data_IF_278413128525
#
_entry.id   IF_278413128525
#
_cell.length_a   1.000
_cell.length_b   1.000
_cell.length_c   1.000
_cell.angle_alpha   90.00
_cell.angle_beta   90.00
_cell.angle_gamma   90.00
#
_symmetry.space_group_name_H-M   'P 1'
#
loop_
_entity.id
_entity.type
_entity.pdbx_description
1 polymer ?
#
# COMPACT_ATOMS: atom_id res chain seq x y z
N UNK A 1 -5.14 21.90 -5.76
CA UNK A 1 -5.06 21.06 -4.14
C UNK A 1 -3.59 20.53 -4.44
N UNK A 2 -3.30 19.83 -3.08
CA UNK A 2 -1.92 19.37 -2.68
C UNK A 2 -1.78 17.78 -3.50
N UNK A 3 -0.42 17.88 -4.33
CA UNK A 3 -0.22 16.78 -4.71
C UNK A 3 0.63 15.50 -3.71
N UNK A 4 0.19 14.56 -3.58
CA UNK A 4 0.73 13.56 -2.63
C UNK A 4 1.39 12.46 -3.47
N UNK A 5 2.84 12.11 -3.29
CA UNK A 5 3.54 11.03 -3.26
C UNK A 5 4.11 10.29 -2.01
N UNK A 6 3.50 8.64 -2.01
CA UNK A 6 3.91 8.19 -1.01
C UNK A 6 4.89 7.19 -1.41
N UNK A 7 5.43 7.00 0.00
CA UNK A 7 7.02 6.25 0.05
C UNK A 7 6.20 4.88 1.14
N UNK A 8 6.71 3.44 0.53
CA UNK A 8 7.07 2.23 0.79
C UNK A 8 6.55 1.87 1.69
N UNK A 9 5.28 0.81 1.74
CA UNK A 9 4.29 -0.04 2.81
C UNK A 9 5.59 -1.38 3.18
N UNK A 10 6.18 -1.13 2.60
CA UNK A 10 7.41 -2.53 2.98
C UNK A 10 8.56 -2.22 3.67
N UNK A 11 8.65 -1.07 4.28
CA UNK A 11 9.19 -0.77 5.00
C UNK A 11 8.57 -1.48 6.56
N UNK A 12 7.38 -2.14 6.43
CA UNK A 12 6.93 -2.96 7.68
C UNK A 12 7.50 -3.85 6.77
N UNK A 13 7.49 -5.24 7.89
CA UNK A 13 7.31 -6.82 6.81
C UNK A 13 5.81 -7.13 6.54
N UNK A 14 5.74 -8.26 6.16
CA UNK A 14 4.58 -8.88 6.02
C UNK A 14 3.19 -8.48 6.69
N UNK A 15 2.65 -8.54 6.43
CA UNK A 15 0.98 -8.19 7.18
C UNK A 15 0.90 -9.58 7.90
N UNK A 16 1.50 -10.80 7.94
CA UNK A 16 1.08 -11.99 8.87
C UNK A 16 0.94 -11.63 10.17
N UNK A 17 1.87 -10.55 10.63
CA UNK A 17 1.74 -10.39 12.06
C UNK A 17 1.44 -9.06 12.47
N UNK A 18 0.39 -8.42 11.74
CA UNK A 18 -0.65 -7.09 11.49
C UNK A 18 0.53 -5.81 11.08
N UNK A 19 1.31 -6.24 10.25
CA UNK A 19 2.19 -4.88 9.46
C UNK A 19 3.15 -4.19 10.60
N UNK A 20 3.61 -4.32 11.84
CA UNK A 20 4.17 -3.55 13.04
C UNK A 20 3.89 -1.92 13.31
N UNK A 21 4.65 -1.30 12.90
CA UNK A 21 4.92 0.03 13.68
C UNK A 21 4.00 0.79 12.66
N UNK A 22 4.25 0.71 11.10
CA UNK A 22 3.54 1.49 10.02
C UNK A 22 1.81 1.30 10.06
N UNK A 23 1.72 -0.15 10.64
CA UNK A 23 0.21 -0.35 10.38
C UNK A 23 -0.47 -0.13 11.78
N UNK A 24 0.22 0.27 12.66
CA UNK A 24 -0.18 0.09 14.16
C UNK A 24 -1.61 0.79 14.41
N UNK A 25 -2.25 1.41 13.63
CA UNK A 25 -3.43 2.28 13.46
C UNK A 25 -4.61 1.56 13.12
N UNK A 26 -4.09 0.36 12.06
CA UNK A 26 -5.25 -0.52 11.72
C UNK A 26 -4.96 -1.90 12.03
N UNK A 27 -4.07 -1.78 13.06
CA UNK A 27 -3.82 -3.24 13.25
C UNK A 27 -5.09 -4.47 12.87
N UNK A 28 -5.80 -4.01 14.08
CA UNK A 28 -7.14 -4.91 14.25
C UNK A 28 -7.89 -5.08 13.04
N UNK A 29 -7.52 -4.30 11.73
CA UNK A 29 -8.32 -4.43 10.84
C UNK A 29 -7.38 -5.75 9.65
N UNK A 30 -6.47 -5.53 10.09
CA UNK A 30 -5.72 -6.74 9.16
C UNK A 30 -5.99 -7.93 9.62
N UNK A 31 -5.78 -8.84 8.30
CA UNK A 31 -6.51 -10.44 8.44
C UNK A 31 -5.44 -11.32 7.75
N UNK A 32 -5.01 -10.74 6.47
CA UNK A 32 -4.18 -11.74 5.15
C UNK A 32 -3.05 -10.61 4.69
N UNK A 33 -2.11 -11.19 4.54
CA UNK A 33 -0.85 -10.55 4.05
C UNK A 33 -1.65 -9.97 2.58
N UNK A 34 -2.70 -10.08 1.88
CA UNK A 34 -3.30 -9.11 1.08
C UNK A 34 -3.72 -7.64 0.77
N UNK A 35 -4.12 -7.69 2.25
CA UNK A 35 -4.51 -6.36 3.32
C UNK A 35 -4.01 -4.96 2.57
N UNK A 36 -2.84 -5.38 1.79
CA UNK A 36 -1.71 -4.15 1.43
C UNK A 36 -2.13 -3.97 0.54
N UNK A 37 -2.62 -4.84 -0.32
CA UNK A 37 -3.07 -3.83 -1.66
C UNK A 37 -4.58 -3.13 -1.34
N UNK A 38 -5.39 -3.62 -0.40
CA UNK A 38 -6.86 -2.57 -0.31
C UNK A 38 -6.36 -1.82 0.52
N UNK A 39 -4.77 -0.96 0.83
CA UNK A 39 -3.98 -0.10 1.02
C UNK A 39 -3.77 0.90 -0.21
N UNK A 40 -3.04 -0.01 -0.46
CA UNK A 40 -2.38 0.73 -2.05
C UNK A 40 -3.95 1.05 -2.85
N UNK A 41 -5.07 0.85 -3.09
CA UNK A 41 -6.38 0.95 -3.69
C UNK A 41 -6.64 2.19 -2.97
N UNK A 42 -7.01 2.34 -1.30
CA UNK A 42 -7.29 3.27 -0.98
C UNK A 42 -6.06 4.62 -1.47
N UNK A 43 -5.17 4.16 -1.49
CA UNK A 43 -4.00 5.69 -1.59
C UNK A 43 -4.27 6.24 -2.97
N UNK A 44 -4.62 5.15 -4.07
CA UNK A 44 -4.62 4.93 -5.79
C UNK A 44 -6.02 5.87 -6.00
N UNK A 45 -6.97 4.85 -5.48
CA UNK A 45 -8.41 5.52 -5.93
C UNK A 45 -9.35 6.85 -4.94
N UNK A 46 -8.89 6.18 -3.73
CA UNK A 46 -9.98 7.24 -2.59
C UNK A 46 -8.88 8.83 -2.49
N UNK A 47 -7.44 8.70 -2.32
CA UNK A 47 -6.87 9.63 -2.01
C UNK A 47 -6.33 10.69 -3.16
N UNK A 48 -6.10 9.52 -4.64
CA UNK A 48 -5.61 10.01 -5.51
C UNK A 48 -3.87 10.47 -5.34
N UNK A 49 -2.96 9.55 -5.05
CA UNK A 49 -1.87 9.92 -5.26
C UNK A 49 -0.79 10.05 -6.30
N UNK A 50 -0.09 10.70 -6.72
CA UNK A 50 0.28 11.33 -8.05
C UNK A 50 1.26 10.28 -8.39
N UNK A 51 1.87 9.01 -7.39
CA UNK A 51 3.22 8.14 -7.56
C UNK A 51 3.05 7.70 -6.28
N UNK A 52 3.88 6.19 -6.05
CA UNK A 52 4.45 5.94 -4.97
C UNK A 52 5.85 5.09 -5.20
N UNK A 53 6.57 5.38 -4.37
CA UNK A 53 7.70 4.87 -3.62
C UNK A 53 7.62 3.62 -3.56
N UNK A 54 8.72 2.25 -3.84
CA UNK A 54 8.19 0.60 -2.94
C UNK A 54 9.45 0.50 -3.30
N UNK A 55 10.19 -0.27 -1.81
CA UNK A 55 11.32 -0.69 -1.72
C UNK A 55 11.22 -1.92 -2.72
N UNK A 56 10.22 -2.27 -3.06
CA UNK A 56 9.85 -4.14 -3.59
C UNK A 56 9.14 -3.97 -4.57
N UNK A 57 9.61 -3.28 -5.90
CA UNK A 57 8.68 -3.16 -6.95
C UNK A 57 7.37 -3.93 -7.77
N UNK A 58 7.67 -5.46 -6.99
CA UNK A 58 6.40 -6.51 -7.27
C UNK A 58 5.60 -5.99 -6.68
N UNK A 59 4.90 -5.32 -5.31
CA UNK A 59 3.85 -5.35 -5.14
C UNK A 59 3.28 -4.29 -5.71
N UNK A 60 3.44 -3.08 -5.52
CA UNK A 60 3.20 -2.01 -6.31
C UNK A 60 2.44 -1.67 -8.31
N UNK A 61 3.91 -2.68 -8.89
CA UNK A 61 3.77 -3.31 -10.11
C UNK A 61 2.68 -4.27 -10.52
N UNK A 62 2.61 -5.02 -9.43
CA UNK A 62 1.48 -6.37 -9.48
C UNK A 62 0.22 -5.47 -9.85
N UNK A 63 -0.33 -4.52 -8.77
CA UNK A 63 -1.59 -3.50 -8.11
C UNK A 63 -2.03 -2.66 -9.73
N UNK A 64 -0.55 -2.11 -9.82
CA UNK A 64 -0.78 -1.48 -11.09
C UNK A 64 -1.45 -2.19 -12.41
N UNK A 65 -0.72 -3.03 -12.60
CA UNK A 65 -1.04 -4.22 -13.76
C UNK A 65 -2.58 -4.56 -13.24
N UNK A 66 -2.79 -5.21 -12.23
CA UNK A 66 -4.58 -5.19 -12.24
C UNK A 66 -5.34 -4.37 -12.61
N UNK A 67 -5.16 -3.02 -12.14
CA UNK A 67 -5.80 -1.94 -12.02
C UNK A 67 -5.95 -0.94 -13.34
N UNK A 68 -4.69 -1.40 -14.56
CA UNK A 68 -4.37 -0.93 -15.46
C UNK A 68 -3.76 0.29 -15.55
N UNK A 69 -2.83 0.96 -14.77
CA UNK A 69 -2.73 2.08 -13.98
C UNK A 69 -0.99 2.21 -14.96
N UNK A 70 -0.75 1.36 -16.03
CA UNK A 70 0.38 1.71 -17.19
C UNK A 70 0.38 2.29 -17.92
#
# INVERSE_FOLDING_TARGET
GLKIITWSLERSGTLTDGGGYYYQSVKDAISHPGDEYEVIDVLAKDVGVIGMFSDWPATVTYYANCMGLE
#
